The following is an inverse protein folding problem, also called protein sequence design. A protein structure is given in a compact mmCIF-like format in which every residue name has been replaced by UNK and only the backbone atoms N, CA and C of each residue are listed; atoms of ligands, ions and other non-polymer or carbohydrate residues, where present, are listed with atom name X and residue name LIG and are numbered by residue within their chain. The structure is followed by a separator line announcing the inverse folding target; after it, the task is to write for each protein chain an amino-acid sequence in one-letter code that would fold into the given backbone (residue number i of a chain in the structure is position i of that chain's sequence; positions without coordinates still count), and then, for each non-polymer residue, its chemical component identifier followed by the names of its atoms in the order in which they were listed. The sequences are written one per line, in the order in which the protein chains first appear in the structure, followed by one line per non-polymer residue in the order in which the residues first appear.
data_IF_384932681846
#
_entry.id   IF_384932681846
#
_cell.length_a   1.000
_cell.length_b   1.000
_cell.length_c   1.000
_cell.angle_alpha   90.00
_cell.angle_beta   90.00
_cell.angle_gamma   90.00
#
_symmetry.space_group_name_H-M   'P 1'
#
loop_
_entity.id
_entity.type
_entity.pdbx_description
1 polymer ?
#
# COMPACT_ATOMS: atom_id res chain seq x y z
N UNK A 1 -30.13 54.91 10.19
CA UNK A 1 -28.86 54.48 10.23
C UNK A 1 -28.73 53.09 10.02
N UNK A 2 -29.75 51.99 9.87
CA UNK A 2 -29.27 50.54 9.97
C UNK A 2 -28.96 50.33 8.21
N UNK A 3 -29.44 51.10 7.76
CA UNK A 3 -29.01 50.49 5.97
C UNK A 3 -27.32 50.83 5.43
N UNK A 4 -26.92 51.83 6.68
CA UNK A 4 -25.20 51.80 6.20
C UNK A 4 -24.66 51.02 6.98
N UNK A 5 -24.94 50.57 7.75
CA UNK A 5 -24.68 49.39 8.72
C UNK A 5 -24.26 47.82 7.55
N UNK A 6 -25.57 47.85 7.14
CA UNK A 6 -25.94 46.78 6.38
C UNK A 6 -24.84 46.66 5.48
N UNK A 7 -24.92 47.58 4.23
CA UNK A 7 -23.52 47.55 3.50
C UNK A 7 -22.00 47.78 4.16
N UNK A 8 -21.65 48.60 4.78
CA UNK A 8 -20.06 48.07 5.32
C UNK A 8 -20.76 47.00 5.85
N UNK A 9 -21.24 45.97 6.42
CA UNK A 9 -21.21 44.38 6.79
C UNK A 9 -20.99 43.54 5.50
N UNK A 10 -22.11 43.69 4.33
CA UNK A 10 -22.01 43.01 3.13
C UNK A 10 -20.89 43.40 2.31
N UNK A 11 -20.07 44.74 2.36
CA UNK A 11 -18.82 44.50 2.24
C UNK A 11 -17.73 43.68 2.59
N UNK A 12 -18.06 43.85 3.92
CA UNK A 12 -16.67 43.31 4.82
C UNK A 12 -17.07 41.33 5.06
N UNK A 13 -17.91 41.25 4.46
CA UNK A 13 -17.98 39.72 4.33
C UNK A 13 -18.28 39.34 2.80
N UNK A 14 -17.89 39.70 1.93
CA UNK A 14 -17.63 39.61 1.26
C UNK A 14 -16.07 39.52 0.69
N UNK A 15 -15.36 40.38 1.09
CA UNK A 15 -13.96 40.48 1.47
C UNK A 15 -13.37 39.56 2.26
N UNK A 16 -14.00 38.62 3.43
CA UNK A 16 -13.85 37.60 4.33
C UNK A 16 -13.80 36.91 3.29
N UNK A 17 -14.93 36.48 2.57
CA UNK A 17 -15.10 35.31 2.13
C UNK A 17 -13.62 34.83 0.53
N UNK A 18 -13.52 36.34 0.05
CA UNK A 18 -12.64 36.69 -0.92
C UNK A 18 -11.53 36.43 -0.63
N UNK A 19 -11.16 36.71 0.34
CA UNK A 19 -10.08 36.48 1.17
C UNK A 19 -9.23 34.73 1.55
N UNK A 20 -10.16 34.15 2.32
CA UNK A 20 -10.06 32.79 2.66
C UNK A 20 -10.47 32.03 1.54
N UNK A 21 -11.28 32.19 0.54
CA UNK A 21 -11.34 31.44 -0.94
C UNK A 21 -9.89 31.20 -1.53
N UNK A 22 -9.59 32.49 -1.58
CA UNK A 22 -8.01 32.28 -2.54
C UNK A 22 -6.93 31.89 -1.67
N UNK A 23 -6.86 32.05 -0.47
CA UNK A 23 -6.33 31.51 1.04
C UNK A 23 -6.42 29.91 0.74
N UNK A 24 -7.27 29.69 0.65
CA UNK A 24 -7.71 27.92 0.67
C UNK A 24 -7.33 27.11 -0.77
N UNK A 25 -7.55 28.10 -1.94
CA UNK A 25 -7.20 28.09 -3.47
C UNK A 25 -5.85 27.70 -3.39
N UNK A 26 -5.11 28.72 -3.11
CA UNK A 26 -3.79 28.51 -3.05
C UNK A 26 -3.05 27.46 -2.22
N UNK A 27 -3.74 27.42 -0.86
CA UNK A 27 -2.74 26.62 -0.07
C UNK A 27 -3.29 25.31 -0.58
N UNK A 28 -4.52 24.65 -1.41
CA UNK A 28 -5.03 23.57 -1.74
C UNK A 28 -4.11 22.98 -2.96
N UNK A 29 -3.97 24.10 -3.40
CA UNK A 29 -3.19 24.25 -4.98
C UNK A 29 -1.45 23.97 -5.00
N UNK A 30 -1.19 24.25 -3.32
CA UNK A 30 0.44 23.66 -3.04
C UNK A 30 0.38 22.51 -2.29
N UNK A 31 -0.87 22.31 -0.99
CA UNK A 31 -0.83 21.24 -0.49
C UNK A 31 -1.18 20.00 -0.62
N UNK A 32 -2.55 20.08 -2.07
CA UNK A 32 -2.45 18.82 -2.95
C UNK A 32 -1.25 17.82 -3.47
N UNK A 33 -0.81 18.78 -4.09
CA UNK A 33 0.50 18.23 -5.06
C UNK A 33 1.33 17.66 -4.23
N UNK A 34 1.87 18.11 -3.32
CA UNK A 34 2.65 18.17 -1.87
C UNK A 34 2.91 16.75 -1.64
N UNK A 35 1.30 16.45 -0.79
CA UNK A 35 0.67 15.53 -0.65
C UNK A 35 0.81 14.19 -1.50
N UNK A 36 0.82 14.16 -2.69
CA UNK A 36 0.70 13.26 -3.55
C UNK A 36 2.19 12.12 -3.49
N UNK A 37 3.16 12.35 -3.35
CA UNK A 37 4.21 11.58 -3.05
C UNK A 37 4.27 10.72 -1.67
N UNK A 38 3.07 11.16 -0.85
CA UNK A 38 3.29 10.22 0.42
C UNK A 38 1.83 9.65 0.15
N UNK A 39 1.08 9.58 -0.64
CA UNK A 39 -0.05 8.89 -1.05
C UNK A 39 0.61 7.36 -0.43
N UNK A 40 0.13 6.50 0.25
CA UNK A 40 0.18 5.06 0.31
C UNK A 40 0.20 4.22 -1.10
N UNK A 41 -0.83 4.98 -1.80
CA UNK A 41 -0.52 4.06 -3.30
C UNK A 41 0.92 4.56 -3.54
N UNK A 42 1.63 5.51 -3.81
CA UNK A 42 2.36 5.87 -4.77
C UNK A 42 3.79 4.99 -3.73
N UNK A 43 3.99 4.86 -2.07
CA UNK A 43 5.18 4.44 -1.89
C UNK A 43 4.86 2.96 -2.05
N UNK A 44 3.48 1.96 -1.86
CA UNK A 44 3.41 1.02 -2.03
C UNK A 44 4.09 0.49 -3.72
N UNK A 45 3.12 1.04 -4.96
CA UNK A 45 3.25 0.58 -6.26
C UNK A 45 4.44 0.37 -6.91
N UNK A 46 5.17 1.77 -6.59
CA UNK A 46 6.78 1.97 -7.08
C UNK A 46 7.21 0.11 -6.58
N UNK A 47 7.95 -0.16 -5.19
CA UNK A 47 8.20 -1.15 -5.28
C UNK A 47 8.13 -2.51 -5.42
N UNK A 48 6.36 -2.62 -5.73
CA UNK A 48 5.75 -3.97 -5.65
C UNK A 48 5.70 -3.83 -7.09
N UNK A 49 5.44 -3.16 -8.25
CA UNK A 49 5.97 -3.30 -8.96
C UNK A 49 7.43 -3.57 -9.63
N UNK A 50 8.53 -3.02 -8.95
CA UNK A 50 9.71 -3.48 -9.14
C UNK A 50 10.01 -4.55 -9.25
N UNK A 51 9.49 -5.31 -7.71
CA UNK A 51 9.69 -6.96 -7.50
C UNK A 51 9.07 -7.92 -8.61
N UNK A 52 7.73 -7.51 -8.74
CA UNK A 52 7.14 -7.68 -9.95
C UNK A 52 8.04 -8.29 -11.14
N UNK A 53 8.94 -7.15 -11.61
CA UNK A 53 9.55 -6.78 -12.58
C UNK A 53 11.27 -7.75 -12.64
N UNK A 54 11.67 -7.50 -11.03
CA UNK A 54 12.60 -8.52 -10.72
C UNK A 54 12.10 -10.14 -10.89
N UNK A 55 11.23 -10.45 -10.56
CA UNK A 55 10.94 -11.98 -10.05
C UNK A 55 10.22 -12.19 -11.70
N UNK A 56 9.56 -11.71 -12.26
CA UNK A 56 8.41 -11.84 -13.20
C UNK A 56 7.41 -12.98 -13.09
N UNK A 57 6.78 -12.71 -11.87
CA UNK A 57 5.52 -13.63 -11.37
C UNK A 57 4.10 -12.20 -11.31
N UNK A 58 3.21 -12.80 -11.48
CA UNK A 58 1.86 -12.06 -10.89
C UNK A 58 1.46 -11.47 -9.50
N UNK A 59 1.40 -10.31 -9.86
CA UNK A 59 1.19 -10.16 -8.46
C UNK A 59 -0.46 -10.59 -7.98
N UNK A 60 -0.15 -10.65 -6.48
CA UNK A 60 -1.69 -10.45 -6.06
C UNK A 60 -2.08 -10.23 -4.49
N UNK A 61 -3.13 -9.73 -4.14
CA UNK A 61 -3.50 -9.20 -2.91
C UNK A 61 -3.63 -9.77 -1.79
N UNK A 62 -3.75 -9.75 -1.02
CA UNK A 62 -4.12 -10.46 0.16
C UNK A 62 -5.48 -9.83 0.99
N UNK A 63 -5.14 -9.18 2.40
CA UNK A 63 -6.09 -8.60 3.54
C UNK A 63 -5.98 -6.59 2.92
N UNK A 64 -4.84 -6.95 2.31
CA UNK A 64 -4.26 -5.52 2.13
C UNK A 64 -5.01 -4.75 0.50
N UNK A 65 -6.59 -4.51 0.31
CA UNK A 65 -6.47 -4.04 -0.66
C UNK A 65 -7.11 -2.80 -0.81
N UNK A 66 -6.46 -1.97 -0.90
CA UNK A 66 -6.66 -0.29 -0.88
C UNK A 66 -7.14 0.11 -2.02
N UNK A 67 -8.06 0.90 -2.26
CA UNK A 67 -8.82 1.30 -3.58
C UNK A 67 -7.35 1.89 -4.44
N UNK A 68 -6.49 2.86 -3.75
CA UNK A 68 -5.61 3.81 -4.40
C UNK A 68 -4.60 2.91 -4.44
N UNK A 69 -4.48 1.76 -4.21
CA UNK A 69 -3.37 0.91 -4.54
C UNK A 69 -3.76 0.27 -5.58
N UNK A 70 -5.07 -0.21 -6.04
CA UNK A 70 -5.69 -0.91 -6.93
C UNK A 70 -5.61 0.19 -8.40
N UNK A 71 -6.19 1.47 -8.18
CA UNK A 71 -6.24 2.19 -9.25
C UNK A 71 -4.98 2.41 -9.07
N UNK A 72 -3.77 3.07 -8.86
CA UNK A 72 -2.63 3.00 -9.43
C UNK A 72 -1.84 2.12 -9.51
N UNK A 73 -1.84 0.94 -10.07
CA UNK A 73 -1.66 -0.44 -10.46
C UNK A 73 -1.69 -0.79 -12.03
N UNK A 74 -3.08 0.26 -12.02
CA UNK A 74 -3.50 0.35 -13.55
C UNK A 74 -3.87 -0.78 -14.34
N UNK A 75 -3.59 -2.02 -13.34
CA UNK A 75 -5.06 -3.41 -14.15
C UNK A 75 -5.46 -3.88 -13.03
N UNK A 76 -6.55 -4.99 -13.43
CA UNK A 76 -6.69 -6.07 -12.18
C UNK A 76 -5.95 -6.56 -12.09
N UNK A 77 -5.73 -6.70 -10.09
CA UNK A 77 -5.30 -7.58 -9.53
C UNK A 77 -6.12 -8.61 -9.28
N UNK A 78 -5.52 -10.10 -9.19
CA UNK A 78 -6.56 -11.17 -8.27
C UNK A 78 -5.96 -10.98 -6.98
N UNK A 79 -7.19 -10.97 -6.58
CA UNK A 79 -7.75 -11.11 -4.65
C UNK A 79 -7.12 -12.47 -4.44
N UNK A 80 -6.25 -12.54 -3.24
CA UNK A 80 -6.30 -13.85 -2.56
C UNK A 80 -7.58 -13.73 -1.58
N UNK A 81 -8.78 -14.66 -1.77
CA UNK A 81 -10.16 -15.11 -1.03
C UNK A 81 -9.70 -15.92 -0.07
N UNK A 82 -9.17 -17.14 -0.93
CA UNK A 82 -8.69 -18.28 0.12
C UNK A 82 -7.39 -18.99 -0.56
N UNK A 83 -7.06 -19.56 0.94
CA UNK A 83 -5.53 -20.15 1.06
C UNK A 83 -5.57 -21.53 -0.36
N UNK A 84 -6.29 -21.72 -0.53
CA UNK A 84 -6.55 -23.10 -1.55
C UNK A 84 -5.79 -21.90 -2.67
N UNK A 85 -6.19 -21.20 -3.77
CA UNK A 85 -6.66 -20.11 -4.63
C UNK A 85 -5.18 -20.02 -5.04
N UNK A 86 -4.49 -19.27 -3.57
CA UNK A 86 -3.07 -19.28 -3.38
C UNK A 86 -2.54 -20.10 -4.13
N UNK A 87 -2.45 -21.25 -3.27
CA UNK A 87 -1.56 -22.92 -3.79
C UNK A 87 -1.62 -23.14 -5.26
N UNK A 88 -2.87 -23.10 -5.50
CA UNK A 88 -2.81 -23.69 -6.69
C UNK A 88 -2.20 -22.55 -7.66
N UNK A 89 -2.08 -21.37 -7.53
CA UNK A 89 -1.53 -19.93 -8.54
C UNK A 89 -0.35 -19.94 -8.34
N UNK A 90 0.11 -20.59 -7.18
CA UNK A 90 1.57 -20.50 -6.85
C UNK A 90 2.00 -21.93 -7.54
N UNK A 91 1.60 -22.53 -7.61
CA UNK A 91 2.03 -23.90 -8.30
C UNK A 91 1.87 -23.64 -9.82
N UNK A 92 0.82 -23.07 -10.41
CA UNK A 92 1.02 -22.70 -11.91
C UNK A 92 1.69 -21.74 -12.42
N UNK A 93 2.14 -20.51 -11.61
CA UNK A 93 2.99 -20.15 -11.88
C UNK A 93 4.22 -20.09 -11.32
N UNK A 94 4.32 -20.69 -10.37
CA UNK A 94 5.93 -20.71 -10.10
C UNK A 94 6.07 -20.14 -8.70
N UNK A 95 5.57 -18.91 -9.23
CA UNK A 95 6.12 -17.85 -8.38
C UNK A 95 4.78 -16.52 -8.20
N UNK A 96 4.55 -16.08 -7.13
CA UNK A 96 3.58 -14.97 -6.61
C UNK A 96 4.01 -14.04 -6.36
N UNK A 97 4.11 -12.32 -6.46
CA UNK A 97 4.65 -11.57 -5.59
C UNK A 97 3.05 -10.83 -4.59
N UNK A 98 3.34 -10.60 -3.56
CA UNK A 98 2.28 -10.09 -2.59
C UNK A 98 2.83 -9.12 -1.72
N UNK A 99 2.06 -8.29 -1.20
CA UNK A 99 2.28 -7.21 -0.15
C UNK A 99 1.31 -7.88 1.10
N UNK A 100 2.19 -8.97 1.81
CA UNK A 100 1.49 -9.40 3.00
C UNK A 100 1.30 -8.47 4.37
N UNK A 101 0.53 -8.31 5.04
CA UNK A 101 0.41 -7.90 6.76
C UNK A 101 1.89 -9.07 7.17
N UNK A 102 1.80 -8.50 8.76
CA UNK A 102 2.23 -9.29 9.59
C UNK A 102 1.49 -10.83 9.96
N UNK A 103 0.38 -10.70 10.24
CA UNK A 103 -0.10 -11.85 10.33
C UNK A 103 -0.51 -12.63 9.10
N UNK A 104 -0.86 -12.45 8.04
CA UNK A 104 -1.12 -13.05 7.39
C UNK A 104 0.35 -13.83 6.63
N UNK A 105 1.89 -13.01 6.74
CA UNK A 105 2.88 -13.71 6.62
C UNK A 105 2.99 -14.68 8.03
N UNK A 106 2.50 -14.58 8.62
CA UNK A 106 2.70 -15.74 9.89
C UNK A 106 1.77 -16.84 9.81
N UNK A 107 0.73 -16.99 9.12
CA UNK A 107 -0.78 -17.60 8.66
C UNK A 107 -0.06 -18.23 7.19
N UNK A 108 0.68 -17.62 6.16
CA UNK A 108 1.42 -18.52 5.19
C UNK A 108 2.74 -19.21 5.81
N UNK A 109 3.49 -18.79 6.24
CA UNK A 109 4.54 -19.41 6.71
C UNK A 109 4.35 -20.59 7.41
N UNK A 110 2.79 -20.91 8.34
CA UNK A 110 2.77 -22.16 8.95
C UNK A 110 2.21 -22.91 7.86
N UNK A 111 2.19 -22.81 6.30
CA UNK A 111 2.22 -23.67 5.76
C UNK A 111 3.17 -24.36 4.97
N UNK A 112 3.39 -25.49 5.19
CA UNK A 112 4.56 -26.85 4.73
C UNK A 112 4.78 -26.29 3.23
N UNK A 113 3.92 -26.35 2.53
CA UNK A 113 3.59 -26.51 0.77
C UNK A 113 4.17 -25.00 0.26
N UNK A 114 4.73 -24.22 1.24
CA UNK A 114 4.75 -22.73 0.57
C UNK A 114 6.03 -21.95 0.92
N UNK A 115 6.83 -21.44 0.42
CA UNK A 115 7.88 -20.97 0.60
C UNK A 115 7.36 -19.59 0.58
N UNK A 116 7.74 -18.75 1.53
CA UNK A 116 7.84 -17.46 1.80
C UNK A 116 8.92 -16.39 1.88
N UNK A 117 9.50 -15.39 1.19
CA UNK A 117 10.27 -15.02 1.16
C UNK A 117 10.30 -13.38 1.07
N UNK A 118 10.82 -12.47 2.04
CA UNK A 118 10.06 -10.84 2.75
C UNK A 118 11.45 -10.24 2.11
N UNK A 119 11.19 -9.63 1.05
CA UNK A 119 12.72 -9.33 0.09
C UNK A 119 12.03 -7.52 0.61
N UNK A 120 11.24 -6.91 1.47
CA UNK A 120 11.09 -5.47 2.01
C UNK A 120 9.90 -5.21 2.88
N UNK A 121 9.85 -4.52 3.52
CA UNK A 121 9.18 -3.85 4.46
C UNK A 121 9.16 -2.57 4.34
N UNK A 122 7.37 -2.45 4.01
CA UNK A 122 6.94 -0.79 3.57
C UNK A 122 6.01 -0.13 4.92
N UNK A 123 6.46 0.72 5.05
CA UNK A 123 5.53 1.74 6.02
C UNK A 123 4.70 3.00 5.19
N UNK A 124 3.11 2.67 5.71
CA UNK A 124 2.26 3.97 5.81
C UNK A 124 1.48 4.23 6.22
N UNK A 125 1.00 5.41 6.09
CA UNK A 125 -0.73 5.61 6.99
C UNK A 125 -1.54 5.20 5.93
N UNK A 126 -2.45 4.53 6.29
CA UNK A 126 -3.64 4.18 5.63
C UNK A 126 -4.94 5.11 6.14
N UNK A 127 -5.30 5.69 4.97
CA UNK A 127 -6.54 7.05 5.56
C UNK A 127 -7.39 5.92 5.77
N UNK A 128 -7.76 5.22 5.01
CA UNK A 128 -8.97 4.31 5.04
C UNK A 128 -9.24 4.21 6.24
N UNK A 129 -8.29 3.30 7.35
CA UNK A 129 -8.48 2.91 8.33
C UNK A 129 -7.58 3.57 9.63
N UNK A 130 -7.49 4.75 9.16
CA UNK A 130 -7.03 5.65 9.78
C UNK A 130 -5.86 5.19 10.86
N UNK A 131 -4.77 4.52 10.59
CA UNK A 131 -3.89 3.52 11.16
C UNK A 131 -2.62 3.48 10.08
N UNK A 132 -0.91 3.58 10.94
CA UNK A 132 -0.33 3.17 10.74
C UNK A 132 -0.40 1.69 10.20
N UNK A 133 -0.34 1.19 8.74
CA UNK A 133 -0.24 -0.17 8.46
C UNK A 133 1.49 -0.14 7.67
N UNK A 134 1.90 -1.71 7.93
CA UNK A 134 3.16 -2.03 7.47
C UNK A 134 3.32 -3.37 6.65
N UNK A 135 3.26 -3.25 5.55
CA UNK A 135 3.17 -4.38 4.50
C UNK A 135 4.65 -4.70 3.97
N UNK A 136 4.66 -6.09 3.95
CA UNK A 136 5.91 -7.18 4.49
C UNK A 136 5.70 -7.46 2.31
N UNK A 137 6.79 -7.00 1.75
CA UNK A 137 6.94 -7.04 -0.15
C UNK A 137 7.58 -8.70 0.30
N UNK A 138 6.62 -9.91 -0.40
CA UNK A 138 6.85 -10.89 -0.03
C UNK A 138 6.79 -11.40 -1.21
N UNK A 139 7.72 -12.62 -1.58
CA UNK A 139 7.52 -13.70 -2.60
C UNK A 139 7.25 -14.73 -2.47
N UNK A 140 5.97 -15.52 -2.51
CA UNK A 140 5.60 -16.76 -2.44
C UNK A 140 6.04 -17.80 -3.66
N UNK A 141 6.62 -18.96 -3.04
CA UNK A 141 6.96 -20.04 -4.17
C UNK A 141 6.69 -21.41 -3.66
N UNK A 142 6.24 -22.09 -4.05
CA UNK A 142 5.69 -23.71 -3.81
C UNK A 142 7.02 -24.16 -2.98
N UNK A 143 6.79 -24.65 -2.23
CA UNK A 143 8.12 -25.58 -1.15
C UNK A 143 7.80 -26.72 -2.09
N UNK A 144 9.00 -27.10 -2.60
CA UNK A 144 9.50 -28.63 -2.96
C UNK A 144 9.38 -29.63 -2.30
N UNK A 145 9.29 -30.67 -1.96
CA UNK A 145 9.24 -31.75 -1.04
C UNK A 145 10.54 -31.97 -0.84
N UNK A 146 11.29 -31.75 -0.18
CA UNK A 146 12.83 -31.70 0.76
C UNK A 146 13.49 -30.59 0.91
N UNK A 147 13.42 -29.43 0.47
CA UNK A 147 13.70 -28.22 1.04
C UNK A 147 13.33 -27.64 2.42
N UNK A 148 13.68 -28.27 3.07
CA UNK A 148 13.53 -28.26 4.90
C UNK A 148 15.49 -27.72 5.32
N UNK A 149 16.24 -27.59 4.24
CA UNK A 149 17.59 -26.94 4.32
C UNK A 149 17.47 -25.97 4.12
N UNK A 150 16.91 -24.87 3.70
CA UNK A 150 17.05 -23.77 3.40
C UNK A 150 16.73 -22.93 4.42
N UNK A 151 17.02 -23.18 5.87
CA UNK A 151 17.35 -22.22 6.92
C UNK A 151 18.72 -21.55 6.37
N UNK A 152 18.76 -20.35 6.25
CA UNK A 152 20.13 -19.76 5.92
C UNK A 152 19.73 -19.12 6.98
N UNK A 153 21.02 -19.11 8.03
CA UNK A 153 21.58 -18.45 9.52
C UNK A 153 21.56 -17.56 9.09
N UNK A 154 20.73 -16.25 9.69
CA UNK A 154 20.76 -14.96 9.62
C UNK A 154 21.64 -14.95 10.57
N UNK A 155 23.20 -14.74 10.41
CA UNK A 155 24.36 -14.19 11.18
C UNK A 155 24.26 -14.08 12.38
N UNK A 156 24.84 -15.17 13.68
CA UNK A 156 24.96 -14.81 14.97
C UNK A 156 26.60 -14.46 14.29
N UNK A 157 26.92 -13.50 15.15
CA UNK A 157 28.36 -12.83 14.61
C UNK A 157 28.38 -12.02 15.66
N UNK A 158 28.24 -11.36 16.84
CA UNK A 158 29.59 -11.52 18.02
C UNK A 158 30.25 -10.38 17.73
N UNK A 159 30.30 -9.30 18.97
CA UNK A 159 30.90 -8.97 19.85
C UNK A 159 31.12 -7.23 18.94
#
# INVERSE_FOLDING_TARGET
MDRFYRGASEQAVRGLVATWALLLGLTGAWVLPAMEPYRLSNIVTGPLQELVAKERAPLMLGAFQEASVIYAIGHPIPIMHERADLVEKVHHHGAIVSALTEPELKALKSDPRLSVDVRGTLRGFNPTKGKNVTLLLSVIRPQAPGSALAVQPQQAGIK
#
